data_IF_015946282482
#
_entry.id   IF_015946282482
#
_cell.length_a   1.000
_cell.length_b   1.000
_cell.length_c   1.000
_cell.angle_alpha   90.00
_cell.angle_beta   90.00
_cell.angle_gamma   90.00
#
_symmetry.space_group_name_H-M   'P 1'
#
loop_
_entity.id
_entity.type
_entity.pdbx_description
1 polymer ?
#
# COMPACT_ATOMS: atom_id res chain seq x y z
N UNK A 1 -8.01 -4.00 -13.16
CA UNK A 1 -8.19 -2.85 -12.43
C UNK A 1 -9.54 -3.43 -12.19
N UNK A 2 -10.36 -3.90 -13.15
CA UNK A 2 -11.74 -4.18 -12.73
C UNK A 2 -12.06 -5.64 -11.73
N UNK A 3 -11.11 -6.49 -11.75
CA UNK A 3 -11.18 -7.75 -11.35
C UNK A 3 -10.90 -7.50 -9.64
N UNK A 4 -10.20 -6.43 -9.18
CA UNK A 4 -9.60 -6.39 -7.82
C UNK A 4 -10.94 -5.51 -7.11
N UNK A 5 -11.51 -4.37 -8.14
CA UNK A 5 -12.50 -3.77 -7.98
C UNK A 5 -13.72 -4.66 -7.90
N UNK A 6 -14.33 -5.50 -8.36
CA UNK A 6 -15.15 -6.49 -8.55
C UNK A 6 -15.28 -7.81 -7.37
N UNK A 7 -14.14 -7.96 -6.66
CA UNK A 7 -13.57 -8.51 -5.27
C UNK A 7 -13.72 -8.00 -4.20
N UNK A 8 -13.35 -7.04 -4.25
CA UNK A 8 -13.06 -5.71 -3.03
C UNK A 8 -15.20 -5.82 -2.76
N UNK A 9 -15.66 -4.90 -3.81
CA UNK A 9 -17.38 -5.49 -3.85
C UNK A 9 -17.53 -6.61 -3.37
N UNK A 10 -17.50 -7.56 -3.92
CA UNK A 10 -18.25 -9.06 -3.55
C UNK A 10 -17.78 -9.44 -1.95
N UNK A 11 -16.59 -8.96 -1.72
CA UNK A 11 -16.31 -9.09 0.02
C UNK A 11 -17.06 -8.41 0.67
N UNK A 12 -17.15 -6.91 0.26
CA UNK A 12 -18.20 -6.08 1.23
C UNK A 12 -19.71 -6.43 1.56
N UNK A 13 -20.07 -7.03 0.68
CA UNK A 13 -21.20 -7.74 0.45
C UNK A 13 -21.21 -8.59 1.33
N UNK A 14 -20.58 -9.53 1.55
CA UNK A 14 -20.87 -11.11 2.37
C UNK A 14 -21.25 -10.82 3.65
N UNK A 15 -22.33 -11.23 4.02
CA UNK A 15 -22.96 -11.26 5.22
C UNK A 15 -21.93 -11.24 6.53
N UNK A 16 -20.68 -11.63 6.03
CA UNK A 16 -19.54 -12.88 7.28
C UNK A 16 -18.92 -11.72 7.24
N UNK A 17 -18.54 -10.55 6.76
CA UNK A 17 -17.49 -9.16 7.00
C UNK A 17 -18.57 -8.24 7.62
N UNK A 18 -17.65 -7.85 8.76
CA UNK A 18 -18.19 -6.91 9.71
C UNK A 18 -17.08 -6.50 10.52
N UNK A 19 -16.13 -4.89 10.34
CA UNK A 19 -17.68 -4.14 9.90
C UNK A 19 -17.48 -4.35 8.01
N UNK A 20 -17.93 -3.34 7.17
CA UNK A 20 -18.32 -3.35 5.80
C UNK A 20 -17.08 -2.93 5.75
N UNK A 21 -16.03 -2.82 5.66
CA UNK A 21 -14.48 -2.78 5.14
C UNK A 21 -13.74 -3.17 4.64
N UNK A 22 -13.34 -3.24 3.84
CA UNK A 22 -12.15 -3.81 2.76
C UNK A 22 -11.05 -3.37 2.54
N UNK A 23 -9.95 -3.98 3.30
CA UNK A 23 -8.40 -3.12 2.77
C UNK A 23 -7.53 -4.00 1.10
N UNK A 24 -6.71 -3.17 0.85
CA UNK A 24 -6.00 -3.94 -0.29
C UNK A 24 -4.21 -3.86 0.28
N UNK A 25 -4.11 -4.97 0.09
CA UNK A 25 -2.26 -4.86 0.05
C UNK A 25 -2.22 -5.25 -1.60
N UNK A 26 -0.78 -4.95 -1.60
CA UNK A 26 0.44 -6.02 -2.76
C UNK A 26 1.86 -5.39 -2.58
N UNK A 27 2.31 -6.48 -3.34
CA UNK A 27 3.88 -6.51 -3.63
C UNK A 27 4.20 -6.10 -5.19
N UNK A 28 5.25 -5.20 -5.19
CA UNK A 28 6.16 -5.09 -6.52
C UNK A 28 5.03 -4.33 -7.68
N UNK A 29 4.36 -5.29 -8.49
CA UNK A 29 3.30 -4.33 -9.88
C UNK A 29 1.97 -4.44 -8.70
N UNK A 30 1.56 -5.79 -7.64
CA UNK A 30 0.75 -5.80 -6.99
C UNK A 30 0.55 -4.08 -6.18
N UNK A 31 1.71 -3.66 -5.43
CA UNK A 31 1.50 -2.62 -4.49
C UNK A 31 1.37 -1.25 -5.44
N UNK A 32 1.66 -1.26 -6.51
CA UNK A 32 1.18 -0.16 -7.29
C UNK A 32 0.00 0.08 -7.88
N UNK A 33 -0.58 -1.18 -7.85
CA UNK A 33 -2.21 -2.06 -8.61
C UNK A 33 -3.02 -1.34 -7.33
N UNK A 34 -2.62 -1.84 -5.82
CA UNK A 34 -3.40 -1.53 -4.97
C UNK A 34 -3.43 0.04 -4.36
N UNK A 35 -2.29 0.91 -4.92
CA UNK A 35 -2.64 2.31 -4.85
C UNK A 35 -3.61 2.65 -5.74
N UNK A 36 -3.47 2.03 -6.93
CA UNK A 36 -4.50 2.02 -8.29
C UNK A 36 -5.82 2.13 -7.87
N UNK A 37 -6.09 0.83 -7.40
CA UNK A 37 -7.69 0.43 -7.40
C UNK A 37 -8.16 1.32 -5.51
N UNK A 38 -7.28 1.84 -4.98
CA UNK A 38 -7.70 2.58 -4.01
C UNK A 38 -8.08 4.22 -4.27
N UNK A 39 -7.46 4.51 -5.35
CA UNK A 39 -7.82 5.73 -5.92
C UNK A 39 -8.92 5.85 -6.81
N UNK A 40 -9.39 4.69 -7.67
CA UNK A 40 -10.47 4.23 -8.45
C UNK A 40 -11.74 3.51 -7.82
N UNK A 41 -11.56 3.11 -6.64
CA UNK A 41 -12.42 2.59 -5.91
C UNK A 41 -13.38 2.52 -4.74
N UNK A 42 -14.16 3.33 -4.63
CA UNK A 42 -15.21 3.76 -3.35
C UNK A 42 -15.22 2.02 -2.14
N UNK A 43 -14.98 1.47 -2.38
CA UNK A 43 -15.48 0.20 -1.41
C UNK A 43 -14.07 -0.56 -1.21
N UNK A 44 -12.81 0.31 -1.62
CA UNK A 44 -11.86 0.09 -0.41
C UNK A 44 -11.55 1.39 0.56
N UNK A 45 -11.14 0.66 1.62
CA UNK A 45 -10.90 1.40 3.29
C UNK A 45 -9.37 1.46 3.14
N UNK A 46 -8.48 0.89 3.07
CA UNK A 46 -7.28 0.98 3.13
C UNK A 46 -6.71 0.25 2.15
N UNK A 47 -5.32 0.94 1.85
CA UNK A 47 -4.34 0.94 0.98
C UNK A 47 -3.09 0.47 1.67
N UNK A 48 -2.35 -0.87 1.45
CA UNK A 48 -0.97 -1.03 1.69
C UNK A 48 -0.05 -1.11 0.20
N UNK A 49 1.07 -0.52 0.57
CA UNK A 49 2.02 -0.95 -1.05
C UNK A 49 3.38 -1.39 -0.30
N UNK A 50 3.85 -2.69 -0.55
CA UNK A 50 5.03 -3.16 -0.70
C UNK A 50 5.71 -2.66 -2.09
N UNK A 51 7.05 -2.02 -1.89
CA UNK A 51 7.56 -1.47 -3.29
C UNK A 51 6.62 -1.60 -4.39
N UNK A 52 5.54 -0.82 -4.55
CA UNK A 52 5.27 -0.75 -5.74
C UNK A 52 5.18 0.81 -6.82
N UNK A 53 5.11 0.88 -7.28
CA UNK A 53 5.22 2.14 -7.85
C UNK A 53 4.38 3.25 -7.86
N UNK A 54 5.21 4.08 -7.11
CA UNK A 54 4.12 6.09 -6.57
C UNK A 54 3.08 5.76 -7.76
N UNK A 55 2.42 6.55 -7.45
CA UNK A 55 0.71 7.10 -7.85
C UNK A 55 1.64 8.42 -9.07
N UNK A 56 0.94 8.99 -9.58
CA UNK A 56 0.99 10.33 -10.24
C UNK A 56 0.36 11.39 -9.45
N UNK A 57 0.71 12.57 -9.41
CA UNK A 57 0.25 13.71 -8.98
C UNK A 57 -1.18 13.68 -9.04
N UNK A 58 -1.87 13.47 -10.39
CA UNK A 58 -3.05 13.31 -10.47
C UNK A 58 -4.19 12.25 -9.86
N UNK A 59 -3.52 11.27 -10.05
CA UNK A 59 -4.15 10.30 -9.39
C UNK A 59 -3.75 9.97 -7.90
N UNK A 60 -2.68 10.92 -7.18
CA UNK A 60 -2.90 10.73 -5.41
C UNK A 60 -3.85 11.78 -5.19
N UNK A 61 -4.41 12.81 -5.98
CA UNK A 61 -4.85 13.65 -5.60
C UNK A 61 -6.72 13.45 -5.77
N UNK A 62 -6.82 11.95 -6.26
CA UNK A 62 -8.27 11.16 -6.26
C UNK A 62 -7.89 10.18 -5.54
N UNK A 63 -7.02 9.93 -4.23
CA UNK A 63 -7.00 9.17 -3.42
C UNK A 63 -7.71 9.90 -2.20
N UNK A 64 -8.99 8.62 -1.31
CA UNK A 64 -9.66 9.03 -0.10
C UNK A 64 -9.50 8.29 0.95
N UNK A 65 -8.66 7.57 0.80
CA UNK A 65 -8.14 6.73 2.10
C UNK A 65 -7.09 6.30 2.46
N UNK A 66 -6.95 5.75 3.39
CA UNK A 66 -5.67 5.93 4.08
C UNK A 66 -4.78 5.20 3.61
N UNK A 67 -3.21 5.40 3.80
CA UNK A 67 -2.05 4.75 2.70
C UNK A 67 -1.18 4.46 3.25
N UNK A 68 -0.75 3.30 4.17
CA UNK A 68 0.76 2.89 4.20
C UNK A 68 1.65 2.36 2.77
N UNK A 69 2.58 2.95 2.84
CA UNK A 69 3.71 2.44 1.67
C UNK A 69 4.72 2.24 2.30
N UNK A 70 5.50 0.90 1.90
CA UNK A 70 6.70 0.54 2.48
C UNK A 70 7.83 -0.23 1.32
N UNK A 71 8.94 1.20 1.52
CA UNK A 71 9.36 1.04 0.42
C UNK A 71 11.07 0.52 0.62
N UNK A 72 12.29 0.60 0.04
CA UNK A 72 13.44 -0.11 0.21
C UNK A 72 14.32 1.32 -0.04
N UNK A 73 15.62 1.87 0.45
CA UNK A 73 16.77 2.45 0.20
C UNK A 73 17.21 1.76 -1.16
N UNK A 74 17.78 0.82 -0.94
CA UNK A 74 18.77 0.26 -2.26
C UNK A 74 17.64 -0.27 -3.63
N UNK A 75 16.35 -0.10 -3.84
CA UNK A 75 15.61 -0.37 -5.10
C UNK A 75 15.82 0.59 -5.97
N UNK A 76 15.96 -0.29 -7.49
CA UNK A 76 16.91 0.38 -8.65
C UNK A 76 15.49 0.82 -9.47
N UNK A 77 14.18 -0.06 -9.07
CA UNK A 77 13.06 0.53 -10.25
C UNK A 77 12.46 1.59 -9.40
N UNK A 78 12.12 1.86 -8.31
CA UNK A 78 11.62 2.63 -7.60
C UNK A 78 12.70 3.64 -6.37
N UNK A 79 12.59 4.99 -6.73
CA UNK A 79 13.73 5.86 -6.70
C UNK A 79 13.40 6.17 -5.10
N UNK A 80 14.27 6.32 -4.31
CA UNK A 80 14.02 7.98 -2.52
C UNK A 80 13.65 8.63 -3.06
N UNK A 81 13.82 9.05 -4.18
CA UNK A 81 13.61 10.65 -4.42
C UNK A 81 11.96 10.92 -4.83
N UNK A 82 11.57 9.84 -6.06
CA UNK A 82 10.32 9.24 -6.14
C UNK A 82 8.95 8.79 -5.16
N UNK A 83 9.74 8.27 -4.14
CA UNK A 83 8.85 7.71 -3.31
C UNK A 83 8.81 9.40 -1.78
N UNK A 84 9.58 9.74 -1.83
CA UNK A 84 9.82 11.29 -0.92
C UNK A 84 8.61 11.95 -1.95
N UNK A 85 8.77 11.94 -3.02
CA UNK A 85 7.73 13.12 -3.76
C UNK A 85 6.06 12.63 -3.56
N UNK A 86 6.10 11.20 -3.49
CA UNK A 86 4.86 11.12 -3.11
C UNK A 86 4.67 10.86 -1.96
N UNK A 87 5.48 11.39 -0.80
CA UNK A 87 5.13 11.29 0.57
C UNK A 87 4.85 12.87 0.41
N UNK A 88 5.49 13.93 -0.25
CA UNK A 88 5.21 14.84 -0.20
C UNK A 88 3.63 15.39 -0.82
N UNK A 89 3.04 14.64 -2.07
CA UNK A 89 2.10 14.84 -2.94
C UNK A 89 1.56 13.95 -1.38
N UNK A 90 0.95 13.32 -1.21
CA UNK A 90 0.21 12.48 0.30
C UNK A 90 0.07 13.97 0.89
N UNK A 91 0.52 14.22 1.64
CA UNK A 91 0.70 15.39 2.42
C UNK A 91 -0.10 17.04 1.97
N UNK A 92 0.21 17.05 0.82
CA UNK A 92 -0.64 18.20 -0.11
C UNK A 92 -1.82 18.09 -0.12
N UNK A 93 -2.49 16.66 -0.79
CA UNK A 93 -3.78 16.30 -0.70
C UNK A 93 -4.79 15.59 0.81
N UNK A 94 -3.58 16.22 2.10
CA UNK A 94 -4.44 15.91 3.04
C UNK A 94 -4.87 14.34 3.15
N UNK A 95 -3.95 13.30 2.83
CA UNK A 95 -4.17 12.15 2.49
C UNK A 95 -3.68 11.43 3.85
N UNK A 96 -4.79 10.40 4.87
CA UNK A 96 -3.65 10.07 5.97
C UNK A 96 -2.93 8.85 5.71
N UNK A 97 -2.04 9.20 6.07
CA UNK A 97 -0.56 8.24 5.32
C UNK A 97 0.50 8.02 6.11
N UNK A 98 1.38 7.15 6.19
CA UNK A 98 2.56 6.39 6.59
C UNK A 98 2.99 6.07 5.36
N UNK A 99 4.67 6.72 5.38
CA UNK A 99 5.65 5.91 4.17
C UNK A 99 6.79 6.15 5.67
N UNK A 100 7.23 4.21 4.85
CA UNK A 100 8.51 3.98 5.48
C UNK A 100 9.45 3.66 4.30
N UNK A 101 10.65 3.80 4.27
CA UNK A 101 11.81 3.57 3.75
C UNK A 101 12.99 3.03 4.53
N UNK A 102 13.01 1.47 4.17
CA UNK A 102 13.87 0.62 4.64
C UNK A 102 15.54 0.36 4.39
N UNK A 103 16.44 1.35 5.24
CA UNK A 103 17.51 1.32 4.90
C UNK A 103 18.37 0.67 4.69
N UNK A 104 18.87 0.35 3.02
CA UNK A 104 20.04 -1.32 3.05
C UNK A 104 19.10 -2.16 2.27
N UNK A 105 17.85 -1.77 2.50
CA UNK A 105 17.04 -2.92 2.01
C UNK A 105 16.61 -2.90 0.54
N UNK A 106 16.44 -3.79 -0.21
CA UNK A 106 16.24 -4.09 -2.05
C UNK A 106 14.88 -3.99 -1.89
N UNK A 107 14.68 -4.30 -3.62
CA UNK A 107 13.68 -4.46 -4.27
C UNK A 107 12.95 -6.23 -3.68
N UNK A 108 11.80 -6.09 -3.51
CA UNK A 108 11.12 -7.54 -2.66
C UNK A 108 11.60 -8.32 -1.84
N UNK A 109 11.84 -7.28 -1.02
CA UNK A 109 12.92 -7.68 0.46
C UNK A 109 11.65 -8.43 1.09
N UNK A 110 10.40 -8.70 0.92
CA UNK A 110 9.58 -9.25 1.51
C UNK A 110 9.66 -10.60 1.52
N UNK A 111 10.19 -11.11 -0.18
CA UNK A 111 9.81 -12.39 -0.75
C UNK A 111 11.33 -13.44 0.24
N UNK A 112 10.81 -14.33 0.82
CA UNK A 112 11.52 -15.32 1.30
C UNK A 112 12.38 -16.22 0.12
N UNK A 113 11.22 -16.01 -0.62
CA UNK A 113 12.48 -17.31 -1.89
C UNK A 113 13.62 -16.57 -2.16
N UNK A 114 14.04 -15.35 -2.36
CA UNK A 114 15.29 -14.38 -3.15
C UNK A 114 16.19 -14.36 -1.99
N UNK A 115 17.35 -14.09 -2.73
CA UNK A 115 18.77 -13.94 -2.20
C UNK A 115 18.44 -12.08 -1.35
N UNK A 116 17.62 -11.46 -1.42
CA UNK A 116 17.35 -10.12 -1.15
C UNK A 116 16.26 -9.87 0.05
N UNK A 117 15.91 -10.98 0.48
CA UNK A 117 15.23 -11.11 1.54
C UNK A 117 15.91 -10.55 2.52
N UNK A 118 14.80 -9.44 3.52
CA UNK A 118 15.36 -8.88 4.72
C UNK A 118 14.63 -9.29 5.62
N UNK A 119 14.78 -10.12 6.50
CA UNK A 119 14.11 -10.63 7.91
C UNK A 119 13.73 -9.79 8.71
N UNK A 120 14.54 -8.64 9.06
CA UNK A 120 14.37 -7.48 9.58
C UNK A 120 13.05 -7.18 9.37
N UNK A 121 13.53 -6.28 8.06
CA UNK A 121 12.28 -5.43 7.02
C UNK A 121 11.22 -6.11 7.10
N UNK A 122 11.27 -7.04 6.68
CA UNK A 122 9.59 -8.20 6.15
C UNK A 122 8.88 -8.16 7.78
N UNK A 123 9.41 -8.18 8.44
CA UNK A 123 8.77 -8.72 9.72
C UNK A 123 8.13 -6.71 10.30
N UNK A 124 9.34 -5.86 10.06
CA UNK A 124 8.73 -4.78 10.76
C UNK A 124 7.17 -4.37 9.72
N UNK A 125 7.85 -4.39 8.31
CA UNK A 125 6.98 -3.86 7.39
C UNK A 125 5.27 -5.07 7.76
N UNK A 126 5.34 -6.42 8.29
CA UNK A 126 4.07 -6.90 8.24
C UNK A 126 3.36 -6.75 9.31
N UNK A 127 4.05 -6.74 10.02
CA UNK A 127 3.19 -5.52 11.78
C UNK A 127 2.98 -4.61 11.08
N UNK A 128 3.50 -3.68 10.59
CA UNK A 128 2.95 -2.27 10.48
C UNK A 128 1.85 -2.41 9.37
N UNK A 129 1.60 -3.49 8.73
CA UNK A 129 0.46 -3.57 7.85
C UNK A 129 -0.48 -4.46 8.98
N UNK A 130 -0.39 -4.97 9.69
CA UNK A 130 -1.36 -5.44 9.94
C UNK A 130 -2.20 -4.25 11.57
N UNK A 131 -1.01 -3.27 11.79
CA UNK A 131 -1.70 -2.75 12.95
C UNK A 131 -2.05 -1.47 11.74
N UNK A 132 -1.89 -1.56 10.86
CA UNK A 132 -2.75 -0.37 9.90
C UNK A 132 -4.14 -0.64 9.26
N UNK A 133 -4.15 -2.27 9.27
CA UNK A 133 -5.48 -2.74 9.03
C UNK A 133 -6.52 -2.52 10.13
N UNK A 134 -5.67 -2.92 11.44
CA UNK A 134 -6.64 -3.07 12.91
C UNK A 134 -7.38 -1.01 12.95
N UNK A 135 -6.33 -0.46 12.51
CA UNK A 135 -6.66 1.06 13.03
C UNK A 135 -7.91 1.54 11.99
N UNK A 136 -7.62 0.97 10.83
CA UNK A 136 -8.43 1.21 9.45
C UNK A 136 -9.79 0.51 9.42
N UNK A 137 -9.97 -0.55 9.59
CA UNK A 137 -10.55 -1.30 9.00
C UNK A 137 -11.26 -1.72 9.85
N UNK A 138 -11.18 -2.27 11.28
CA UNK A 138 -11.53 -3.02 12.28
C UNK A 138 -12.33 -1.88 13.21
N UNK A 139 -12.08 -0.51 13.19
CA UNK A 139 -12.16 0.61 14.23
C UNK A 139 -13.04 1.36 13.43
#
# INVERSE_FOLDING_TARGET
MAEIGAAAHYLKAMPSVSPKKVGVVGWCMGGGLSLSVAAENGDIAAAVCFYGQPLSEADTARLRVPVLGLFASEDHGISVADVRAFDEELDRQAVPHEIHIYDGAHHAFFNDTRPVYDPEAAEDAWQRTLDWFRTHLVQ
#
